data_IF_911632582671
#
_entry.id   IF_911632582671
#
_cell.length_a   1.000
_cell.length_b   1.000
_cell.length_c   1.000
_cell.angle_alpha   90.00
_cell.angle_beta   90.00
_cell.angle_gamma   90.00
#
_symmetry.space_group_name_H-M   'P 1'
#
loop_
_entity.id
_entity.type
_entity.pdbx_description
1 polymer ?
#
# COMPACT_ATOMS: atom_id res chain seq x y z
N UNK A 1 2.85 12.24 -0.79
CA UNK A 1 2.09 12.71 -1.93
C UNK A 1 0.97 11.98 -2.38
N UNK A 2 -0.01 11.98 -2.75
CA UNK A 2 -1.23 11.17 -2.97
C UNK A 2 -1.16 10.72 -4.48
N UNK A 3 -0.65 11.37 -5.35
CA UNK A 3 -0.93 10.81 -6.89
C UNK A 3 0.15 9.71 -6.80
N UNK A 4 1.05 9.68 -6.28
CA UNK A 4 2.26 8.38 -5.99
C UNK A 4 1.48 7.55 -6.04
N UNK A 5 0.73 7.54 -4.24
CA UNK A 5 -0.31 6.35 -3.93
C UNK A 5 -1.19 5.94 -4.82
N UNK A 6 -1.94 6.60 -5.65
CA UNK A 6 -2.76 6.49 -6.94
C UNK A 6 -1.66 5.54 -7.75
N UNK A 7 -1.19 5.79 -8.60
CA UNK A 7 -0.18 5.33 -9.20
C UNK A 7 0.29 3.75 -9.27
N UNK A 8 1.12 3.88 -7.46
CA UNK A 8 1.30 2.52 -7.34
C UNK A 8 0.30 1.47 -7.25
N UNK A 9 -1.10 1.97 -6.82
CA UNK A 9 -2.61 1.45 -6.98
C UNK A 9 -2.54 0.59 -8.32
N UNK A 10 -2.85 1.29 -8.98
CA UNK A 10 -3.09 1.03 -10.72
C UNK A 10 -1.98 -0.28 -11.09
N UNK A 11 -0.97 0.09 -11.07
CA UNK A 11 0.52 -0.76 -11.06
C UNK A 11 -0.20 -2.08 -10.42
N UNK A 12 -0.37 -2.13 -8.87
CA UNK A 12 -0.73 -3.21 -8.35
C UNK A 12 -2.13 -4.09 -8.92
N UNK A 13 -2.87 -3.45 -9.46
CA UNK A 13 -4.40 -4.10 -9.99
C UNK A 13 -3.74 -4.52 -11.38
N UNK A 14 -3.12 -3.83 -11.77
CA UNK A 14 -2.37 -4.54 -13.32
C UNK A 14 -1.49 -5.77 -13.19
N UNK A 15 -0.42 -5.53 -12.10
CA UNK A 15 0.31 -6.36 -11.47
C UNK A 15 -0.58 -8.19 -11.21
N UNK A 16 -1.73 -8.14 -10.93
CA UNK A 16 -3.03 -8.90 -10.36
C UNK A 16 -3.41 -8.78 -9.13
N UNK A 17 -3.57 -7.87 -8.26
CA UNK A 17 -3.97 -7.29 -6.99
C UNK A 17 -5.18 -7.48 -7.18
N UNK A 18 -5.88 -8.70 -6.17
CA UNK A 18 -7.10 -8.59 -5.94
C UNK A 18 -8.01 -7.36 -5.35
N UNK A 19 -7.02 -6.75 -4.68
CA UNK A 19 -7.59 -5.62 -3.76
C UNK A 19 -6.26 -4.44 -3.45
N UNK A 20 -6.43 -2.72 -3.34
CA UNK A 20 -5.40 -2.35 -2.79
C UNK A 20 -6.20 -1.13 -1.92
N UNK A 21 -5.26 -1.67 -0.67
CA UNK A 21 -5.48 -0.36 0.41
C UNK A 21 -4.36 0.26 0.38
N UNK A 22 -4.84 2.01 0.98
CA UNK A 22 -4.00 2.59 1.44
C UNK A 22 -4.02 2.85 3.21
N UNK A 23 -2.84 2.84 3.80
CA UNK A 23 -3.02 2.95 5.22
C UNK A 23 -1.74 3.96 5.52
N UNK A 24 -1.94 4.58 6.70
CA UNK A 24 -1.12 5.74 7.38
C UNK A 24 0.14 4.65 7.88
N UNK A 25 1.35 5.48 7.48
CA UNK A 25 2.38 4.26 7.53
C UNK A 25 3.23 4.58 8.78
N UNK A 26 2.43 5.63 9.64
CA UNK A 26 3.21 6.45 11.02
C UNK A 26 2.34 6.18 12.01
N UNK A 27 1.18 6.00 11.87
CA UNK A 27 -0.21 5.45 13.18
C UNK A 27 0.01 7.23 13.36
N UNK A 28 0.36 8.73 13.39
CA UNK A 28 0.38 9.55 13.06
C UNK A 28 -0.95 10.12 13.17
N UNK A 29 -1.90 10.22 14.36
CA UNK A 29 -3.17 11.16 14.21
C UNK A 29 -3.61 12.24 13.93
N UNK A 30 -4.02 12.03 12.63
CA UNK A 30 -4.46 13.45 11.74
C UNK A 30 -5.05 13.95 12.52
N UNK A 31 -4.84 14.98 13.36
CA UNK A 31 -6.22 15.92 13.80
C UNK A 31 -6.79 16.66 13.01
N UNK A 32 -8.51 16.87 13.31
CA UNK A 32 -9.13 16.94 12.40
C UNK A 32 -9.09 18.12 11.46
N UNK A 33 -8.62 18.27 10.62
CA UNK A 33 -8.46 19.54 9.72
C UNK A 33 -9.55 20.29 9.51
N UNK A 34 -9.29 21.69 9.84
CA UNK A 34 -10.36 22.95 9.81
C UNK A 34 -11.62 22.26 8.46
N UNK A 35 -12.51 22.49 8.55
CA UNK A 35 -13.11 22.16 7.37
C UNK A 35 -12.93 23.01 6.41
N UNK A 36 -12.91 22.54 5.14
CA UNK A 36 -11.74 23.61 3.63
C UNK A 36 -10.61 22.80 3.58
N UNK A 37 -9.70 22.42 4.14
CA UNK A 37 -8.44 22.15 3.81
C UNK A 37 -8.44 20.28 3.11
N UNK A 38 -8.16 20.00 2.20
CA UNK A 38 -7.95 18.51 1.86
C UNK A 38 -6.47 18.10 2.51
N UNK A 39 -5.90 18.00 3.02
CA UNK A 39 -4.70 17.27 3.42
C UNK A 39 -4.73 15.99 3.07
N UNK A 40 -3.61 15.80 1.97
CA UNK A 40 -3.49 14.31 2.08
C UNK A 40 -2.24 13.58 3.13
N UNK A 41 -2.05 12.52 3.26
CA UNK A 41 -1.31 12.22 4.41
C UNK A 41 0.32 12.04 4.02
N UNK A 42 1.27 12.62 4.92
CA UNK A 42 2.37 12.71 4.31
C UNK A 42 3.26 11.06 4.14
N UNK A 43 2.35 10.49 4.49
CA UNK A 43 3.15 9.07 4.81
C UNK A 43 2.12 7.94 4.42
N UNK A 44 1.79 7.34 2.91
CA UNK A 44 0.45 7.15 2.33
C UNK A 44 1.06 5.72 2.64
N UNK A 45 1.22 4.45 2.93
CA UNK A 45 1.53 3.26 2.67
C UNK A 45 0.41 2.51 1.54
N UNK A 46 0.73 2.14 0.55
CA UNK A 46 -0.01 1.09 -0.39
C UNK A 46 0.51 -0.34 -0.12
N UNK A 47 -0.83 -1.41 0.29
CA UNK A 47 -1.03 -2.78 0.37
C UNK A 47 -1.99 -3.26 -0.90
N UNK A 48 -0.93 -3.91 -2.02
CA UNK A 48 -1.84 -5.12 -2.60
C UNK A 48 -1.88 -5.97 -2.28
N UNK A 49 -3.19 -6.57 -2.26
CA UNK A 49 -3.11 -8.05 -1.69
C UNK A 49 -3.55 -9.16 -3.11
N UNK A 50 -3.16 -10.51 -3.13
CA UNK A 50 -2.93 -10.72 -3.93
C UNK A 50 -3.77 -12.07 -3.50
N UNK A 51 -3.86 -13.15 -5.02
CA UNK A 51 -4.11 -14.73 -4.34
C UNK A 51 -3.29 -14.93 -3.91
N UNK A 52 -3.69 -15.99 -3.00
CA UNK A 52 -3.15 -17.01 -2.51
C UNK A 52 -2.17 -18.08 -3.49
N UNK A 53 -0.30 -18.12 -3.53
CA UNK A 53 0.22 -18.79 -4.28
C UNK A 53 0.30 -17.98 -5.80
N UNK A 54 0.44 -16.58 -5.19
CA UNK A 54 0.75 -15.65 -6.74
C UNK A 54 2.13 -14.88 -6.26
N UNK A 55 2.90 -15.50 -7.39
CA UNK A 55 4.36 -14.58 -7.59
C UNK A 55 4.42 -13.47 -7.06
N UNK A 56 4.93 -12.69 -5.78
CA UNK A 56 4.75 -11.60 -5.55
C UNK A 56 6.48 -10.65 -5.88
N UNK A 57 7.39 -11.23 -5.80
CA UNK A 57 8.64 -11.55 -6.33
C UNK A 57 8.80 -10.55 -7.96
N UNK A 58 8.16 -10.69 -9.15
CA UNK A 58 8.73 -9.48 -9.64
C UNK A 58 7.40 -8.47 -9.84
N UNK A 59 6.32 -8.31 -8.90
CA UNK A 59 5.75 -7.20 -8.33
C UNK A 59 6.98 -6.24 -7.33
N UNK A 60 7.41 -6.79 -6.55
CA UNK A 60 8.58 -6.21 -5.51
C UNK A 60 9.44 -5.58 -6.45
N UNK A 61 10.21 -6.46 -7.49
CA UNK A 61 11.29 -6.03 -8.45
C UNK A 61 10.90 -4.81 -9.35
N UNK A 62 9.46 -4.95 -9.59
CA UNK A 62 9.17 -3.71 -10.78
C UNK A 62 9.36 -2.39 -9.99
N UNK A 63 8.88 -2.22 -8.47
CA UNK A 63 8.45 -0.99 -7.92
C UNK A 63 9.72 -1.06 -7.28
N UNK A 64 11.11 -1.63 -6.58
CA UNK A 64 12.11 -1.20 -6.95
C UNK A 64 13.27 -1.03 -7.59
N UNK A 65 13.00 -1.37 -8.95
CA UNK A 65 13.44 -0.66 -10.40
C UNK A 65 12.81 0.62 -10.87
N UNK A 66 11.51 0.66 -10.31
CA UNK A 66 10.82 2.16 -10.41
C UNK A 66 11.04 3.42 -9.63
N UNK A 67 11.02 2.72 -8.38
CA UNK A 67 10.95 3.95 -7.49
C UNK A 67 12.48 3.92 -6.80
N UNK A 68 13.17 2.68 -7.05
CA UNK A 68 14.57 2.89 -6.20
C UNK A 68 14.76 2.82 -5.01
N UNK A 69 15.65 2.28 -4.39
CA UNK A 69 15.93 1.43 -2.88
C UNK A 69 15.68 2.53 -1.70
N UNK A 70 15.31 3.80 -2.38
CA UNK A 70 14.74 4.60 -1.22
C UNK A 70 12.99 4.54 -0.86
N UNK A 71 12.85 3.69 -1.35
CA UNK A 71 11.39 3.48 -1.25
C UNK A 71 11.20 1.97 -0.63
N UNK A 72 10.59 1.79 0.63
CA UNK A 72 10.42 0.65 1.38
C UNK A 72 9.18 0.04 0.84
N UNK A 73 9.68 -1.10 0.25
CA UNK A 73 8.71 -2.13 -0.78
C UNK A 73 9.32 -3.73 0.27
N UNK A 74 8.05 -4.06 0.72
CA UNK A 74 7.95 -5.43 1.43
C UNK A 74 7.20 -6.11 0.92
N UNK A 75 6.93 -7.16 0.72
CA UNK A 75 6.00 -8.38 0.24
C UNK A 75 5.85 -9.14 1.72
N UNK A 76 4.94 -9.57 1.96
CA UNK A 76 4.75 -10.63 3.14
C UNK A 76 3.52 -11.33 2.80
N UNK A 77 3.80 -13.15 3.01
CA UNK A 77 3.18 -13.64 3.21
C UNK A 77 1.77 -13.58 4.08
N UNK A 78 0.16 -13.43 4.02
CA UNK A 78 -0.20 -13.43 4.72
C UNK A 78 -0.42 -14.44 5.42
N UNK A 79 -0.22 -15.17 6.70
CA UNK A 79 -0.56 -16.13 7.12
C UNK A 79 -2.22 -16.27 7.66
N UNK A 80 -2.87 -16.86 7.22
CA UNK A 80 -4.23 -17.42 7.76
C UNK A 80 -4.57 -17.03 9.23
N UNK A 81 -4.69 -15.82 9.65
CA UNK A 81 -4.72 -15.54 10.92
C UNK A 81 -6.35 -14.61 10.54
N UNK A 82 -7.11 -16.02 11.36
CA UNK A 82 -8.88 -15.71 11.66
C UNK A 82 -8.74 -14.33 12.57
N UNK A 83 -9.08 -13.41 12.27
CA UNK A 83 -8.91 -12.37 13.06
C UNK A 83 -10.83 -12.39 13.82
N UNK A 84 -10.30 -13.31 14.64
CA UNK A 84 -12.11 -13.46 15.40
C UNK A 84 -12.03 -12.53 16.25
N UNK A 85 -13.09 -11.47 15.91
CA UNK A 85 -12.83 -10.22 16.80
C UNK A 85 -14.19 -10.81 17.82
N UNK A 86 -13.39 -11.08 19.17
CA UNK A 86 -14.43 -11.14 20.41
C UNK A 86 -14.64 -10.08 20.92
#
# INVERSE_FOLDING_TARGET
NGDKAEEISDILFFLGAVSVTFQDAKDDPILEPLPGEQRVWPNTQVVGLFEKGTDTDPVVSYLQHTYGDNYPIAAHDLEDKDWVRA
#
